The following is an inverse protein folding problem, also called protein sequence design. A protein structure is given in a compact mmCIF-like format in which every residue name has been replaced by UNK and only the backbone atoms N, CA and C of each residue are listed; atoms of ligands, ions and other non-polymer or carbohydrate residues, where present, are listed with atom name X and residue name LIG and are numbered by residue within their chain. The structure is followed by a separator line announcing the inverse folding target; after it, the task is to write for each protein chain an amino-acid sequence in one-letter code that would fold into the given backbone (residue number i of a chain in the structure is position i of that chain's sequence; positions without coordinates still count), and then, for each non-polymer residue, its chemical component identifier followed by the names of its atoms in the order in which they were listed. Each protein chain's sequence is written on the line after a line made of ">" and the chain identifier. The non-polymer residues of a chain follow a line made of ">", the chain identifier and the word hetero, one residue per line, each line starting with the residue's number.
data_IF_537820298453
#
_entry.id   IF_537820298453
#
_cell.length_a   1.000
_cell.length_b   1.000
_cell.length_c   1.000
_cell.angle_alpha   90.00
_cell.angle_beta   90.00
_cell.angle_gamma   90.00
#
_symmetry.space_group_name_H-M   'P 1'
#
loop_
_entity.id
_entity.type
_entity.pdbx_description
1 polymer ?
2 non-polymer ?
3 water ?
#
# COMPACT_ATOMS: atom_id res chain seq x y z
N UNK A 37 2.92 22.60 16.61
CA UNK A 37 3.14 22.24 15.21
C UNK A 37 3.09 20.72 15.06
N UNK A 38 2.29 20.25 14.10
CA UNK A 38 2.14 18.82 13.87
C UNK A 38 3.42 18.26 13.26
N UNK A 39 4.05 17.33 13.97
CA UNK A 39 5.25 16.64 13.48
C UNK A 39 4.86 15.23 13.05
N UNK A 40 5.14 14.90 11.80
CA UNK A 40 4.75 13.62 11.21
C UNK A 40 6.01 12.81 10.91
N UNK A 41 6.00 11.56 11.33
CA UNK A 41 7.08 10.62 10.99
C UNK A 41 6.81 10.07 9.59
N UNK A 42 7.65 10.42 8.62
CA UNK A 42 7.40 10.05 7.24
C UNK A 42 8.71 9.67 6.55
N UNK A 43 8.57 9.07 5.36
CA UNK A 43 9.64 8.61 4.48
C UNK A 43 9.83 9.61 3.35
N UNK A 44 11.05 10.11 3.13
CA UNK A 44 11.27 11.08 2.05
C UNK A 44 11.22 10.47 0.66
N UNK A 45 11.26 9.15 0.53
CA UNK A 45 11.18 8.51 -0.76
C UNK A 45 10.39 7.22 -0.73
N UNK A 46 9.07 7.33 -0.68
CA UNK A 46 8.21 6.16 -0.55
C UNK A 46 6.88 6.41 -1.27
N UNK A 47 6.94 6.79 -2.54
CA UNK A 47 5.73 6.96 -3.31
C UNK A 47 5.06 5.59 -3.52
N UNK A 48 3.72 5.55 -3.57
CA UNK A 48 2.80 6.69 -3.54
C UNK A 48 2.48 7.20 -2.13
N UNK A 49 3.05 6.58 -1.10
CA UNK A 49 2.73 6.96 0.27
C UNK A 49 3.20 8.38 0.57
N UNK A 50 4.51 8.62 0.47
CA UNK A 50 5.04 9.92 0.84
C UNK A 50 6.36 10.17 0.13
N UNK A 51 6.69 11.45 0.02
CA UNK A 51 7.97 11.90 -0.49
C UNK A 51 8.24 13.29 0.08
N UNK A 52 9.52 13.68 0.09
CA UNK A 52 9.89 14.96 0.69
C UNK A 52 9.27 16.13 -0.06
N UNK A 53 8.96 15.97 -1.35
CA UNK A 53 8.26 17.02 -2.08
C UNK A 53 6.81 17.16 -1.64
N UNK A 54 6.27 16.19 -0.90
CA UNK A 54 4.91 16.27 -0.43
C UNK A 54 3.87 15.82 -1.42
N UNK A 55 4.24 14.94 -2.35
CA UNK A 55 3.33 14.49 -3.39
C UNK A 55 2.61 13.19 -3.12
N UNK A 56 2.94 12.51 -2.04
CA UNK A 56 2.26 11.28 -1.70
C UNK A 56 0.93 11.53 -1.02
N UNK A 57 0.05 10.52 -1.07
CA UNK A 57 -1.28 10.70 -0.49
C UNK A 57 -1.23 10.79 1.03
N UNK A 58 -0.19 10.25 1.66
CA UNK A 58 -0.05 10.43 3.10
C UNK A 58 0.43 11.84 3.44
N UNK A 59 1.13 12.49 2.52
CA UNK A 59 1.46 13.91 2.70
C UNK A 59 0.19 14.76 2.63
N UNK A 60 -0.70 14.46 1.68
CA UNK A 60 -1.97 15.17 1.59
C UNK A 60 -2.83 14.92 2.82
N UNK A 61 -2.82 13.68 3.33
CA UNK A 61 -3.59 13.37 4.53
C UNK A 61 -3.01 14.06 5.74
N UNK A 62 -1.67 14.07 5.87
CA UNK A 62 -1.04 14.79 6.97
C UNK A 62 -1.28 16.29 6.86
N UNK A 63 -1.39 16.81 5.64
CA UNK A 63 -1.74 18.22 5.47
C UNK A 63 -3.19 18.49 5.84
N UNK A 64 -4.08 17.52 5.59
CA UNK A 64 -5.48 17.66 6.00
C UNK A 64 -5.58 17.67 7.52
N UNK A 65 -4.83 16.79 8.19
CA UNK A 65 -4.87 16.72 9.64
C UNK A 65 -4.31 18.00 10.26
N UNK A 66 -3.23 18.53 9.69
CA UNK A 66 -2.65 19.76 10.21
C UNK A 66 -3.59 20.94 10.06
N UNK A 67 -4.26 21.04 8.90
CA UNK A 67 -5.21 22.12 8.70
C UNK A 67 -6.41 22.00 9.62
N UNK A 68 -6.87 20.77 9.88
CA UNK A 68 -8.01 20.57 10.76
C UNK A 68 -7.70 20.99 12.19
N UNK A 69 -6.49 20.69 12.67
CA UNK A 69 -6.06 21.08 14.00
C UNK A 69 -5.60 22.54 14.07
N UNK A 70 -5.73 23.29 12.98
CA UNK A 70 -5.33 24.69 12.91
C UNK A 70 -3.89 24.86 13.37
N UNK A 71 -2.98 24.16 12.69
CA UNK A 71 -1.59 24.06 13.12
C UNK A 71 -0.71 23.86 11.89
N UNK A 72 0.57 24.16 12.05
CA UNK A 72 1.54 23.97 10.98
C UNK A 72 2.01 22.52 10.92
N UNK A 73 2.54 22.14 9.76
CA UNK A 73 2.95 20.77 9.50
C UNK A 73 4.45 20.73 9.22
N UNK A 74 5.16 19.91 9.98
CA UNK A 74 6.58 19.65 9.75
C UNK A 74 6.82 18.14 9.80
N UNK A 75 7.92 17.71 9.19
CA UNK A 75 8.24 16.30 9.06
C UNK A 75 9.59 15.99 9.69
N UNK A 76 9.70 14.78 10.23
CA UNK A 76 10.99 14.18 10.57
C UNK A 76 11.22 13.05 9.57
N UNK A 77 12.08 13.29 8.59
CA UNK A 77 12.26 12.37 7.48
C UNK A 77 13.21 11.24 7.87
N UNK A 78 12.80 10.00 7.58
CA UNK A 78 13.63 8.84 7.76
C UNK A 78 13.14 7.73 6.83
N UNK A 79 14.06 6.95 6.30
CA UNK A 79 13.69 5.86 5.40
C UNK A 79 13.06 4.72 6.17
N UNK A 80 11.99 4.15 5.61
CA UNK A 80 11.28 3.03 6.22
C UNK A 80 12.19 1.83 6.47
N UNK A 83 13.81 -0.77 11.49
CA UNK A 83 13.09 -0.34 12.68
C UNK A 83 12.69 1.12 12.63
N UNK A 84 11.79 1.44 11.70
CA UNK A 84 11.41 2.83 11.46
C UNK A 84 10.71 3.44 12.66
N UNK A 85 9.78 2.69 13.27
CA UNK A 85 8.86 3.27 14.25
C UNK A 85 9.62 3.79 15.47
N UNK A 86 10.32 2.90 16.18
CA UNK A 86 11.03 3.33 17.37
C UNK A 86 12.23 4.21 17.06
N UNK A 87 12.75 4.14 15.82
CA UNK A 87 13.73 5.12 15.37
C UNK A 87 13.13 6.50 15.14
N UNK A 88 11.81 6.59 15.10
CA UNK A 88 11.13 7.86 14.84
C UNK A 88 10.09 8.14 15.93
N UNK A 94 9.29 12.86 16.35
CA UNK A 94 8.01 13.19 15.72
C UNK A 94 6.85 12.55 16.49
N UNK A 95 5.62 12.94 16.19
CA UNK A 95 4.48 12.51 16.99
C UNK A 95 3.49 11.61 16.26
N UNK A 96 3.46 11.62 14.94
CA UNK A 96 2.38 10.97 14.20
C UNK A 96 2.92 10.13 13.06
N UNK A 97 2.32 8.95 12.88
CA UNK A 97 2.51 8.11 11.71
C UNK A 97 1.16 8.01 11.00
N UNK A 98 1.15 8.33 9.70
CA UNK A 98 -0.12 8.42 8.98
C UNK A 98 -0.68 7.03 8.68
N UNK A 99 0.17 6.10 8.25
CA UNK A 99 -0.31 4.78 7.89
C UNK A 99 0.35 3.65 8.64
N UNK A 100 -0.45 2.84 9.33
CA UNK A 100 0.05 1.68 10.06
C UNK A 100 -1.06 0.68 10.34
N UNK A 108 -2.48 2.34 17.86
CA UNK A 108 -3.20 2.72 16.64
C UNK A 108 -4.49 3.45 16.97
N UNK A 109 -4.92 4.32 16.06
CA UNK A 109 -6.17 5.04 16.20
C UNK A 109 -7.29 4.21 15.57
N UNK A 110 -8.45 4.82 15.37
CA UNK A 110 -9.49 4.17 14.59
C UNK A 110 -9.05 4.07 13.13
N UNK A 111 -9.28 2.93 12.48
CA UNK A 111 -8.89 2.81 11.07
C UNK A 111 -9.69 3.77 10.21
N UNK A 112 -9.02 4.36 9.22
CA UNK A 112 -9.68 5.27 8.30
C UNK A 112 -9.81 4.70 6.89
N UNK A 113 -9.28 3.50 6.64
CA UNK A 113 -9.60 2.75 5.43
C UNK A 113 -9.14 1.32 5.61
N UNK A 114 -9.60 0.46 4.72
CA UNK A 114 -9.33 -0.98 4.77
C UNK A 114 -8.97 -1.43 3.36
N UNK A 115 -7.76 -1.97 3.20
CA UNK A 115 -7.31 -2.40 1.88
C UNK A 115 -6.85 -3.85 1.93
N UNK A 116 -6.26 -4.33 0.83
CA UNK A 116 -5.85 -5.73 0.75
C UNK A 116 -4.65 -5.84 -0.19
N UNK A 117 -3.99 -6.99 -0.13
CA UNK A 117 -2.99 -7.32 -1.13
C UNK A 117 -3.69 -7.63 -2.45
N UNK A 118 -3.07 -7.20 -3.55
CA UNK A 118 -3.74 -7.22 -4.84
C UNK A 118 -2.97 -8.09 -5.81
N UNK A 119 -3.67 -8.58 -6.82
CA UNK A 119 -3.08 -9.23 -7.97
C UNK A 119 -2.99 -8.20 -9.10
N UNK A 120 -1.81 -8.04 -9.66
CA UNK A 120 -1.57 -7.10 -10.75
C UNK A 120 -1.09 -7.89 -11.96
N UNK A 121 -1.72 -7.63 -13.11
CA UNK A 121 -1.35 -8.29 -14.35
C UNK A 121 -1.59 -7.33 -15.50
N UNK A 122 -0.87 -7.56 -16.59
CA UNK A 122 -1.05 -6.74 -17.79
C UNK A 122 -2.47 -6.90 -18.31
N UNK A 123 -3.08 -5.78 -18.71
CA UNK A 123 -4.48 -5.75 -19.10
C UNK A 123 -4.74 -6.71 -20.26
N UNK A 124 -5.66 -7.64 -20.05
CA UNK A 124 -6.11 -8.54 -21.09
C UNK A 124 -5.43 -9.90 -21.12
N UNK A 125 -4.51 -10.17 -20.21
CA UNK A 125 -3.77 -11.44 -20.24
C UNK A 125 -4.39 -12.50 -19.35
N UNK A 126 -4.96 -12.12 -18.21
CA UNK A 126 -5.58 -13.05 -17.27
C UNK A 126 -6.93 -12.49 -16.86
N UNK A 127 -7.88 -12.52 -17.80
CA UNK A 127 -9.19 -11.93 -17.55
C UNK A 127 -9.90 -12.64 -16.41
N UNK A 128 -10.55 -11.84 -15.55
CA UNK A 128 -11.36 -12.31 -14.44
C UNK A 128 -10.54 -13.05 -13.39
N UNK A 129 -9.22 -12.83 -13.35
CA UNK A 129 -8.38 -13.42 -12.33
C UNK A 129 -8.74 -12.83 -10.97
N UNK A 130 -9.09 -13.70 -10.02
CA UNK A 130 -9.59 -13.23 -8.73
C UNK A 130 -8.95 -13.96 -7.56
N UNK A 131 -8.53 -15.20 -7.76
CA UNK A 131 -8.08 -16.05 -6.67
C UNK A 131 -6.68 -16.59 -6.96
N UNK A 132 -5.94 -16.88 -5.88
CA UNK A 132 -4.60 -17.41 -6.02
C UNK A 132 -4.58 -18.86 -6.46
N UNK A 133 -5.67 -19.60 -6.28
CA UNK A 133 -5.76 -20.98 -6.73
C UNK A 133 -6.24 -21.10 -8.18
N UNK A 134 -6.23 -20.01 -8.94
CA UNK A 134 -6.64 -20.07 -10.34
C UNK A 134 -5.64 -20.93 -11.10
N UNK A 135 -6.10 -21.91 -11.88
CA UNK A 135 -5.16 -22.82 -12.55
C UNK A 135 -4.26 -22.13 -13.57
N UNK A 136 -4.60 -20.92 -14.03
CA UNK A 136 -3.77 -20.26 -15.02
C UNK A 136 -2.45 -19.76 -14.44
N UNK A 137 -2.29 -19.75 -13.12
CA UNK A 137 -1.07 -19.25 -12.48
C UNK A 137 0.03 -20.30 -12.38
N UNK A 138 -0.25 -21.55 -12.74
CA UNK A 138 0.73 -22.61 -12.53
C UNK A 138 1.96 -22.44 -13.40
N UNK A 139 1.84 -21.76 -14.54
CA UNK A 139 2.95 -21.59 -15.47
C UNK A 139 3.36 -20.12 -15.62
N UNK A 140 2.91 -19.26 -14.71
CA UNK A 140 3.17 -17.83 -14.80
C UNK A 140 4.34 -17.43 -13.93
N UNK A 141 5.15 -16.49 -14.42
CA UNK A 141 6.17 -15.88 -13.59
C UNK A 141 5.52 -14.92 -12.61
N UNK A 142 5.64 -15.21 -11.32
CA UNK A 142 4.94 -14.47 -10.27
C UNK A 142 5.97 -13.71 -9.44
N UNK A 143 5.72 -12.43 -9.23
CA UNK A 143 6.57 -11.57 -8.43
C UNK A 143 5.89 -11.24 -7.11
N UNK A 144 6.67 -11.26 -6.03
CA UNK A 144 6.15 -10.98 -4.70
C UNK A 144 7.31 -10.55 -3.82
N UNK A 145 7.02 -9.67 -2.86
CA UNK A 145 8.02 -9.24 -1.89
C UNK A 145 8.18 -10.33 -0.84
N UNK A 146 9.42 -10.76 -0.62
CA UNK A 146 9.68 -11.87 0.29
C UNK A 146 9.21 -11.55 1.71
N UNK A 147 8.51 -12.51 2.32
CA UNK A 147 8.03 -12.37 3.67
C UNK A 147 6.64 -11.80 3.81
N UNK A 148 6.09 -11.22 2.75
CA UNK A 148 4.76 -10.62 2.83
C UNK A 148 3.71 -11.69 3.09
N UNK A 149 2.56 -11.30 3.67
CA UNK A 149 1.54 -12.29 4.06
C UNK A 149 1.14 -13.25 2.95
N UNK A 150 0.95 -12.79 1.69
CA UNK A 150 0.50 -13.74 0.67
C UNK A 150 1.45 -14.90 0.40
N UNK A 151 2.71 -14.81 0.82
CA UNK A 151 3.68 -15.85 0.52
C UNK A 151 3.31 -17.19 1.17
N UNK A 152 2.53 -17.16 2.26
CA UNK A 152 2.11 -18.41 2.88
C UNK A 152 1.09 -19.14 2.01
N UNK A 153 0.19 -18.40 1.37
CA UNK A 153 -0.77 -19.04 0.46
C UNK A 153 -0.08 -19.57 -0.78
N UNK A 154 0.97 -18.89 -1.25
CA UNK A 154 1.72 -19.38 -2.40
C UNK A 154 2.35 -20.73 -2.10
N UNK A 155 3.01 -20.84 -0.95
CA UNK A 155 3.57 -22.13 -0.54
C UNK A 155 2.48 -23.16 -0.27
N UNK A 156 1.31 -22.70 0.20
CA UNK A 156 0.21 -23.61 0.45
C UNK A 156 -0.35 -24.20 -0.84
N UNK A 157 -0.33 -23.42 -1.92
CA UNK A 157 -0.83 -23.87 -3.22
C UNK A 157 0.27 -24.46 -4.09
N UNK A 158 1.44 -24.74 -3.53
CA UNK A 158 2.59 -25.30 -4.25
C UNK A 158 3.07 -24.37 -5.36
N UNK A 159 2.75 -23.08 -5.28
CA UNK A 159 3.30 -22.09 -6.20
C UNK A 159 4.66 -21.67 -5.65
N UNK A 160 5.64 -22.57 -5.83
CA UNK A 160 6.98 -22.39 -5.29
C UNK A 160 7.99 -22.73 -6.38
N UNK A 161 9.21 -22.22 -6.20
CA UNK A 161 10.30 -22.61 -7.05
C UNK A 161 10.75 -21.56 -8.06
N UNK A 162 10.95 -22.01 -9.30
CA UNK A 162 11.62 -21.18 -10.30
C UNK A 162 10.76 -20.00 -10.72
N UNK A 163 9.45 -20.20 -10.88
CA UNK A 163 8.58 -19.16 -11.40
C UNK A 163 8.17 -18.13 -10.34
N UNK A 164 8.65 -18.26 -9.11
CA UNK A 164 8.31 -17.33 -8.04
C UNK A 164 9.50 -16.40 -7.85
N UNK A 165 9.31 -15.12 -8.14
CA UNK A 165 10.35 -14.10 -8.00
C UNK A 165 10.14 -13.41 -6.65
N UNK A 166 10.92 -13.81 -5.66
CA UNK A 166 10.87 -13.21 -4.33
C UNK A 166 11.80 -12.00 -4.27
N UNK A 167 11.22 -10.82 -4.09
CA UNK A 167 11.99 -9.58 -4.02
C UNK A 167 12.33 -9.27 -2.57
N UNK A 168 13.58 -8.89 -2.33
CA UNK A 168 14.02 -8.59 -0.98
C UNK A 168 13.46 -7.23 -0.55
N UNK A 169 12.79 -7.14 0.62
CA UNK A 169 12.19 -5.89 1.12
C UNK A 169 13.22 -4.79 1.34
N UNK A 177 17.93 1.40 -8.33
CA UNK A 177 17.36 1.85 -9.59
C UNK A 177 15.97 2.44 -9.41
N UNK A 178 15.18 1.79 -8.56
CA UNK A 178 13.81 2.23 -8.29
C UNK A 178 13.69 2.74 -6.87
N UNK A 179 12.70 3.60 -6.65
CA UNK A 179 12.53 4.24 -5.35
C UNK A 179 12.15 3.23 -4.28
N UNK A 180 11.24 2.31 -4.59
CA UNK A 180 10.82 1.28 -3.65
C UNK A 180 10.88 -0.07 -4.34
N UNK A 181 10.82 -1.13 -3.54
CA UNK A 181 10.84 -2.48 -4.10
C UNK A 181 9.54 -2.76 -4.86
N UNK A 182 8.42 -2.22 -4.38
CA UNK A 182 7.16 -2.38 -5.10
C UNK A 182 7.19 -1.70 -6.46
N UNK A 183 7.90 -0.57 -6.57
CA UNK A 183 8.04 0.08 -7.87
C UNK A 183 8.82 -0.80 -8.84
N UNK A 184 9.84 -1.50 -8.35
CA UNK A 184 10.59 -2.40 -9.22
C UNK A 184 9.74 -3.57 -9.68
N UNK A 185 8.92 -4.14 -8.79
CA UNK A 185 8.06 -5.25 -9.15
C UNK A 185 7.09 -4.83 -10.25
N UNK A 186 6.50 -3.64 -10.12
CA UNK A 186 5.60 -3.13 -11.14
C UNK A 186 6.35 -2.90 -12.44
N UNK A 187 7.58 -2.38 -12.36
CA UNK A 187 8.39 -2.16 -13.55
C UNK A 187 8.75 -3.49 -14.22
N UNK A 188 9.07 -4.52 -13.42
CA UNK A 188 9.32 -5.84 -13.99
C UNK A 188 8.08 -6.40 -14.66
N UNK A 189 6.89 -6.09 -14.13
CA UNK A 189 5.66 -6.53 -14.76
C UNK A 189 5.43 -5.79 -16.08
N UNK A 190 5.76 -4.50 -16.13
CA UNK A 190 5.59 -3.73 -17.37
C UNK A 190 6.57 -4.20 -18.44
N UNK A 191 7.76 -4.63 -18.04
CA UNK A 191 8.77 -5.11 -18.98
C UNK A 191 8.69 -6.62 -19.21
N UNK A 192 7.61 -7.27 -18.77
CA UNK A 192 7.35 -8.69 -18.98
C UNK A 192 8.41 -9.58 -18.35
N UNK A 193 9.21 -9.04 -17.43
CA UNK A 193 10.11 -9.89 -16.66
C UNK A 193 9.34 -10.80 -15.70
N UNK A 194 8.13 -10.40 -15.31
CA UNK A 194 7.19 -11.25 -14.61
C UNK A 194 5.82 -11.07 -15.27
N UNK A 195 4.92 -12.02 -15.00
CA UNK A 195 3.57 -11.97 -15.54
C UNK A 195 2.52 -11.59 -14.50
N UNK A 196 2.83 -11.73 -13.22
CA UNK A 196 1.88 -11.50 -12.13
C UNK A 196 2.62 -10.84 -10.98
N UNK A 197 2.04 -9.81 -10.41
CA UNK A 197 2.61 -9.12 -9.25
C UNK A 197 1.63 -9.19 -8.09
N UNK A 198 2.13 -9.59 -6.92
CA UNK A 198 1.35 -9.65 -5.69
C UNK A 198 1.93 -8.61 -4.74
N UNK A 199 1.21 -7.50 -4.56
CA UNK A 199 1.73 -6.37 -3.79
C UNK A 199 0.63 -5.80 -2.91
N UNK A 200 1.05 -4.96 -1.96
CA UNK A 200 0.11 -4.27 -1.08
C UNK A 200 -0.68 -3.25 -1.88
N UNK A 201 -2.00 -3.29 -1.74
CA UNK A 201 -2.91 -2.49 -2.52
C UNK A 201 -2.61 -1.01 -2.61
N UNK A 202 -2.54 -0.33 -1.45
CA UNK A 202 -2.29 1.13 -1.47
C UNK A 202 -1.02 1.53 -2.20
N UNK A 203 -0.08 0.60 -2.41
CA UNK A 203 1.11 0.92 -3.18
C UNK A 203 0.94 0.59 -4.67
N UNK A 204 0.37 -0.58 -4.97
CA UNK A 204 0.34 -1.06 -6.35
C UNK A 204 -0.64 -0.28 -7.21
N UNK A 205 -1.71 0.27 -6.61
CA UNK A 205 -2.71 0.97 -7.41
C UNK A 205 -2.14 2.17 -8.14
N UNK A 206 -1.45 3.05 -7.41
CA UNK A 206 -0.84 4.21 -8.05
C UNK A 206 0.34 3.81 -8.92
N UNK A 207 1.15 2.85 -8.45
CA UNK A 207 2.34 2.45 -9.20
C UNK A 207 1.98 1.88 -10.57
N UNK A 208 0.90 1.09 -10.63
CA UNK A 208 0.46 0.55 -11.91
C UNK A 208 0.07 1.65 -12.88
N UNK A 209 -0.49 2.76 -12.36
CA UNK A 209 -0.86 3.88 -13.22
C UNK A 209 0.35 4.56 -13.82
N UNK A 210 1.51 4.49 -13.15
CA UNK A 210 2.74 5.12 -13.63
C UNK A 210 3.60 4.18 -14.46
N UNK A 211 3.20 2.91 -14.60
CA UNK A 211 4.08 1.92 -15.22
C UNK A 211 4.29 2.17 -16.71
N UNK A 212 3.28 2.69 -17.39
CA UNK A 212 3.35 2.92 -18.82
C UNK A 212 2.60 1.90 -19.66
N UNK A 213 2.24 0.76 -19.07
CA UNK A 213 1.42 -0.23 -19.76
C UNK A 213 0.14 -0.42 -18.95
N UNK A 214 -1.00 -0.69 -19.59
CA UNK A 214 -2.24 -0.88 -18.83
C UNK A 214 -2.19 -2.16 -18.01
N UNK A 215 -2.73 -2.09 -16.79
CA UNK A 215 -2.68 -3.20 -15.85
C UNK A 215 -4.02 -3.34 -15.15
N UNK A 216 -4.29 -4.55 -14.67
CA UNK A 216 -5.46 -4.85 -13.86
C UNK A 216 -5.03 -5.03 -12.41
N UNK A 217 -5.69 -4.32 -11.51
CA UNK A 217 -5.43 -4.41 -10.08
C UNK A 217 -6.63 -5.04 -9.42
N UNK A 218 -6.48 -6.29 -8.96
CA UNK A 218 -7.57 -7.07 -8.39
C UNK A 218 -7.26 -7.33 -6.93
N UNK A 219 -8.06 -6.82 -5.99
CA UNK A 219 -7.84 -7.15 -4.58
C UNK A 219 -8.11 -8.62 -4.31
N UNK A 220 -7.27 -9.21 -3.44
CA UNK A 220 -7.39 -10.62 -3.07
C UNK A 220 -8.35 -10.73 -1.89
N UNK A 221 -9.58 -11.13 -2.16
CA UNK A 221 -10.63 -11.19 -1.15
C UNK A 221 -11.06 -12.61 -0.78
N UNK A 222 -10.63 -13.62 -1.53
CA UNK A 222 -11.09 -14.99 -1.33
C UNK A 222 -10.00 -15.91 -0.81
N UNK A 223 -8.92 -15.36 -0.27
CA UNK A 223 -7.88 -16.21 0.28
C UNK A 223 -8.15 -16.47 1.76
N UNK A 224 -8.13 -17.73 2.21
CA UNK A 224 -8.45 -18.10 3.60
C UNK A 224 -7.40 -17.62 4.60
N UNK A 227 -2.49 -16.62 7.34
CA UNK A 227 -2.87 -15.26 7.71
C UNK A 227 -3.89 -14.66 6.75
N UNK A 228 -4.59 -13.60 7.16
CA UNK A 228 -5.47 -12.89 6.24
C UNK A 228 -4.71 -11.88 5.41
N UNK A 229 -5.24 -11.60 4.22
CA UNK A 229 -4.61 -10.68 3.27
C UNK A 229 -5.27 -9.31 3.24
N UNK A 230 -6.28 -9.08 4.07
CA UNK A 230 -6.96 -7.80 4.15
C UNK A 230 -6.62 -7.15 5.49
N UNK A 231 -6.28 -5.86 5.46
CA UNK A 231 -5.85 -5.17 6.66
C UNK A 231 -6.49 -3.79 6.74
N UNK A 232 -6.86 -3.40 7.96
CA UNK A 232 -7.34 -2.06 8.23
C UNK A 232 -6.14 -1.17 8.56
N UNK A 233 -6.16 0.06 8.06
CA UNK A 233 -5.05 0.99 8.21
C UNK A 233 -5.52 2.14 9.09
N UNK A 234 -4.74 2.42 10.14
CA UNK A 234 -5.01 3.51 11.06
C UNK A 234 -3.77 4.41 11.14
N UNK A 235 -3.85 5.42 11.98
CA UNK A 235 -2.69 6.25 12.30
C UNK A 235 -2.04 5.73 13.58
N UNK A 236 -0.77 6.10 13.77
CA UNK A 236 -0.01 5.57 14.87
C UNK A 236 0.54 6.62 15.81
N UNK A 237 0.40 6.39 17.12
CA UNK A 237 0.94 7.29 18.12
C UNK A 237 1.64 6.49 19.23
N UNK A 241 -0.92 8.28 25.68
CA UNK A 241 -1.41 9.48 25.00
C UNK A 241 -2.75 9.21 24.32
N UNK A 242 -3.65 8.55 25.04
CA UNK A 242 -4.96 8.22 24.48
C UNK A 242 -5.83 9.46 24.26
N UNK A 243 -5.52 10.57 24.93
CA UNK A 243 -6.21 11.82 24.63
C UNK A 243 -5.76 12.37 23.28
N UNK A 244 -4.47 12.20 22.96
CA UNK A 244 -3.98 12.59 21.63
C UNK A 244 -4.56 11.67 20.55
N UNK A 245 -4.67 10.38 20.84
CA UNK A 245 -5.37 9.46 19.94
C UNK A 245 -6.84 9.82 19.83
N UNK A 246 -7.42 10.38 20.91
CA UNK A 246 -8.81 10.81 20.87
C UNK A 246 -8.98 12.00 19.94
N UNK A 247 -8.05 12.96 19.99
CA UNK A 247 -8.14 14.11 19.09
C UNK A 247 -7.98 13.69 17.64
N UNK A 248 -7.14 12.69 17.38
CA UNK A 248 -6.95 12.23 16.00
C UNK A 248 -8.16 11.47 15.49
N UNK A 249 -8.78 10.65 16.34
CA UNK A 249 -10.02 9.97 15.97
C UNK A 249 -11.12 10.98 15.65
N UNK A 250 -11.09 12.12 16.32
CA UNK A 250 -12.05 13.18 16.00
C UNK A 250 -11.77 13.74 14.61
N UNK A 251 -10.49 13.94 14.27
CA UNK A 251 -10.14 14.48 12.97
C UNK A 251 -10.51 13.50 11.87
N UNK A 252 -10.23 12.20 12.08
CA UNK A 252 -10.59 11.20 11.08
C UNK A 252 -12.10 11.14 10.88
N UNK A 253 -12.86 11.29 11.96
CA UNK A 253 -14.32 11.23 11.86
C UNK A 253 -14.87 12.43 11.09
N UNK A 254 -14.26 13.60 11.27
CA UNK A 254 -14.76 14.82 10.62
C UNK A 254 -14.37 14.87 9.16
N UNK A 255 -13.07 14.81 8.87
CA UNK A 255 -12.55 14.93 7.51
C UNK A 255 -12.51 13.60 6.77
N UNK A 256 -13.48 12.72 7.02
CA UNK A 256 -13.48 11.41 6.36
C UNK A 256 -13.66 11.55 4.85
N UNK A 257 -14.59 12.41 4.42
CA UNK A 257 -14.84 12.56 2.99
C UNK A 257 -13.63 13.14 2.26
N UNK A 258 -12.85 14.00 2.93
CA UNK A 258 -11.67 14.56 2.31
C UNK A 258 -10.52 13.56 2.25
N UNK A 259 -10.34 12.77 3.31
CA UNK A 259 -9.29 11.77 3.33
C UNK A 259 -9.59 10.66 2.33
N UNK A 260 -10.86 10.22 2.27
CA UNK A 260 -11.24 9.17 1.33
C UNK A 260 -11.09 9.62 -0.11
N UNK A 261 -11.34 10.90 -0.39
CA UNK A 261 -11.16 11.41 -1.75
C UNK A 261 -9.69 11.41 -2.16
N UNK A 262 -8.78 11.62 -1.21
CA UNK A 262 -7.36 11.56 -1.52
C UNK A 262 -6.94 10.14 -1.83
N UNK A 263 -7.47 9.16 -1.09
CA UNK A 263 -7.13 7.77 -1.34
C UNK A 263 -7.61 7.33 -2.72
N UNK A 264 -8.78 7.80 -3.14
CA UNK A 264 -9.31 7.41 -4.45
C UNK A 264 -8.51 8.07 -5.57
N UNK A 265 -8.03 9.30 -5.36
CA UNK A 265 -7.23 9.96 -6.39
C UNK A 265 -5.94 9.22 -6.66
N UNK A 266 -5.39 8.54 -5.64
CA UNK A 266 -4.16 7.78 -5.79
C UNK A 266 -4.41 6.30 -6.04
N UNK A 267 -5.64 5.94 -6.44
CA UNK A 267 -5.99 4.58 -6.84
C UNK A 267 -5.81 3.57 -5.72
N UNK A 268 -6.05 4.00 -4.48
CA UNK A 268 -5.93 3.10 -3.33
C UNK A 268 -7.17 2.21 -3.27
N UNK A 269 -7.03 0.89 -3.32
CA UNK A 269 -8.20 0.00 -3.21
C UNK A 269 -8.83 0.14 -1.83
N UNK A 270 -10.11 0.52 -1.81
CA UNK A 270 -10.84 0.74 -0.56
C UNK A 270 -11.89 -0.34 -0.40
N UNK A 271 -11.93 -0.95 0.79
CA UNK A 271 -12.85 -2.03 1.10
C UNK A 271 -13.83 -1.58 2.18
N UNK A 272 -14.98 -2.25 2.21
CA UNK A 272 -15.99 -1.93 3.21
C UNK A 272 -15.70 -2.66 4.52
N UNK A 273 -16.48 -2.32 5.54
CA UNK A 273 -16.35 -2.92 6.87
C UNK A 273 -14.94 -2.76 7.44
X LIG B 1 3.85 7.55 7.64
X LIG B 1 2.85 6.71 7.05
X LIG B 1 3.65 9.00 7.18
X LIG B 1 3.84 9.09 5.76
X LIG C 1 6.96 1.88 -11.86
X LIG C 1 8.13 1.38 -11.19
X LIG C 1 7.38 2.67 -13.09
X LIG C 1 8.14 1.82 -13.96
#
# INVERSE_FOLDING_TARGET
>A
MTRSSAPVSVAVAALLLSAGARPAHAQHLPDLVTQDVLRVCSDPGNMPFSERKGGGFENKIAQIVADELKVKLRYYWLTQGPGFVRNTLGTGLCDLIIGTSGGDIVQATNPYYRSAYVLVARKGELADLKRLDDPRLKDRQIGIIAGTPPSNRLSELKLVGERIHAYAPYAFGAERKHQTVAAEVIADLAEKKIDVAILWGPAAGWLAKQSGVPMDVVPLLHEPGRPPLTFRVSMGVRHNENDWKRSLNTVLRKRKADIEAVLREYEVPLLAEEDTKPLDAADE
>B hetero
1 EDO C1 O1 C2 O2
>C hetero
1 EDO C1 O1 C2 O2
#
